data_IF_878555482820
#
_entry.id   IF_878555482820
#
_cell.length_a   1.000
_cell.length_b   1.000
_cell.length_c   1.000
_cell.angle_alpha   90.00
_cell.angle_beta   90.00
_cell.angle_gamma   90.00
#
_symmetry.space_group_name_H-M   'P 1'
#
loop_
_entity.id
_entity.type
_entity.pdbx_description
1 polymer ?
#
# COMPACT_ATOMS: atom_id res chain seq x y z
N UNK A 1 -54.52 38.38 10.11
CA UNK A 1 -53.21 39.66 9.43
C UNK A 1 -51.58 38.31 10.17
N UNK A 2 -51.56 37.87 9.75
CA UNK A 2 -51.02 36.95 8.33
C UNK A 2 -49.62 37.10 8.72
N UNK A 3 -48.86 35.64 9.71
CA UNK A 3 -47.59 35.14 10.18
C UNK A 3 -46.76 35.37 8.70
N UNK A 4 -45.58 35.96 8.77
CA UNK A 4 -44.84 35.70 7.77
C UNK A 4 -43.64 34.42 8.20
N UNK A 5 -43.97 33.31 7.79
CA UNK A 5 -43.00 32.20 7.65
C UNK A 5 -41.96 32.45 6.28
N UNK A 6 -40.87 32.92 6.44
CA UNK A 6 -39.95 32.51 5.60
C UNK A 6 -39.71 31.42 5.61
N UNK A 7 -40.31 31.00 3.87
CA UNK A 7 -39.39 29.64 3.11
C UNK A 7 -38.18 29.65 3.13
N UNK A 8 -37.74 28.54 3.60
CA UNK A 8 -36.39 27.85 2.72
C UNK A 8 -35.89 28.27 1.42
N UNK A 9 -35.01 28.96 0.80
CA UNK A 9 -34.90 28.62 -0.42
C UNK A 9 -34.97 27.06 -0.90
N UNK A 10 -35.50 26.24 -1.89
CA UNK A 10 -35.15 25.19 -2.56
C UNK A 10 -34.23 24.99 -2.73
N UNK A 11 -33.41 24.06 -2.36
CA UNK A 11 -32.09 23.57 -3.16
C UNK A 11 -32.40 22.79 -3.87
N UNK A 12 -32.44 23.55 -5.24
CA UNK A 12 -32.50 23.14 -6.86
C UNK A 12 -30.99 22.21 -6.73
N UNK A 13 -31.19 20.73 -6.49
CA UNK A 13 -29.90 19.99 -6.69
C UNK A 13 -30.12 19.96 -8.60
N UNK A 14 -29.25 20.94 -8.78
CA UNK A 14 -28.89 20.91 -10.33
C UNK A 14 -27.95 19.32 -10.44
N UNK A 15 -29.28 18.66 -11.40
CA UNK A 15 -28.13 17.33 -12.02
C UNK A 15 -26.68 17.35 -12.49
N UNK A 16 -25.64 17.54 -11.67
CA UNK A 16 -24.67 17.83 -12.60
C UNK A 16 -24.28 16.10 -12.54
N UNK A 17 -24.11 15.49 -14.11
CA UNK A 17 -23.77 14.27 -14.48
C UNK A 17 -22.57 13.94 -13.88
N UNK A 18 -23.28 12.74 -13.10
CA UNK A 18 -22.99 11.80 -12.39
C UNK A 18 -21.57 11.23 -13.74
N UNK A 19 -20.41 11.40 -13.57
CA UNK A 19 -19.34 10.83 -14.55
C UNK A 19 -19.27 9.65 -13.84
N UNK A 20 -19.88 8.76 -13.54
CA UNK A 20 -19.83 7.34 -13.51
C UNK A 20 -20.03 6.66 -13.99
N UNK A 21 -18.72 5.77 -14.68
CA UNK A 21 -18.76 4.84 -16.50
C UNK A 21 -18.41 5.31 -17.53
N UNK A 22 -17.45 6.41 -17.26
CA UNK A 22 -16.52 5.96 -18.63
C UNK A 22 -15.45 4.92 -18.90
N UNK A 23 -15.54 4.10 -18.12
CA UNK A 23 -15.16 2.58 -18.03
C UNK A 23 -15.53 1.56 -18.69
N UNK A 24 -17.49 1.66 -19.01
CA UNK A 24 -17.93 0.55 -19.15
C UNK A 24 -17.78 0.58 -20.86
N UNK A 25 -17.47 1.45 -21.54
CA UNK A 25 -16.74 2.03 -22.95
C UNK A 25 -15.01 2.11 -23.33
N UNK A 26 -14.55 1.18 -22.54
CA UNK A 26 -13.14 0.75 -23.19
C UNK A 26 -12.91 -0.46 -23.84
N UNK A 27 -12.69 0.05 -25.08
CA UNK A 27 -12.43 -1.16 -26.34
C UNK A 27 -11.49 -2.42 -25.42
N UNK A 28 -11.60 -3.64 -25.32
CA UNK A 28 -10.24 -5.09 -25.62
C UNK A 28 -9.18 -4.62 -25.36
N UNK A 29 -8.10 -3.48 -26.32
CA UNK A 29 -7.04 -3.57 -26.90
C UNK A 29 -7.10 -2.10 -25.80
N UNK A 30 -7.95 -1.28 -25.55
CA UNK A 30 -6.89 -0.12 -24.52
C UNK A 30 -6.94 -0.90 -23.54
N UNK A 31 -8.53 -2.07 -22.95
CA UNK A 31 -7.93 -2.74 -21.12
C UNK A 31 -6.99 -3.59 -21.06
N UNK A 32 -6.11 -3.91 -22.40
CA UNK A 32 -5.11 -4.78 -22.75
C UNK A 32 -3.44 -3.71 -22.54
N UNK A 33 -3.91 -2.57 -23.02
CA UNK A 33 -2.95 -1.45 -22.78
C UNK A 33 -2.84 -1.01 -21.34
N UNK A 34 -3.81 -0.60 -21.03
CA UNK A 34 -3.40 -0.55 -19.38
C UNK A 34 -3.05 -1.84 -18.60
N UNK A 35 -3.14 -2.89 -18.97
CA UNK A 35 -2.65 -4.10 -17.95
C UNK A 35 -1.38 -4.11 -18.72
N UNK A 36 -0.94 -4.08 -19.67
CA UNK A 36 0.56 -4.25 -19.94
C UNK A 36 1.59 -2.42 -19.33
N UNK A 37 0.62 -1.86 -19.51
CA UNK A 37 1.41 -0.53 -18.44
C UNK A 37 1.75 -1.02 -16.91
N UNK A 38 0.75 -1.44 -15.93
CA UNK A 38 0.62 -2.27 -14.72
C UNK A 38 2.14 -3.25 -14.81
N UNK A 39 2.26 -3.88 -15.82
CA UNK A 39 3.24 -5.23 -15.97
C UNK A 39 4.09 -4.90 -16.55
N UNK A 40 4.71 -3.66 -17.21
CA UNK A 40 6.01 -2.70 -17.20
C UNK A 40 6.71 -1.86 -15.58
N UNK A 41 5.45 -1.19 -15.14
CA UNK A 41 5.40 0.02 -13.92
C UNK A 41 5.99 -1.78 -13.64
N UNK A 42 5.71 -2.97 -12.79
CA UNK A 42 6.37 -3.87 -12.19
C UNK A 42 7.26 -4.50 -12.20
N UNK A 43 8.10 -4.21 -13.39
CA UNK A 43 9.07 -5.11 -13.93
C UNK A 43 10.29 -4.04 -13.07
N UNK A 44 10.05 -2.72 -13.22
CA UNK A 44 11.28 -2.02 -12.26
C UNK A 44 11.49 -2.03 -10.96
N UNK A 45 9.94 -3.06 -10.18
CA UNK A 45 10.52 -2.68 -8.76
C UNK A 45 11.08 -3.83 -8.54
N UNK A 46 11.77 -3.67 -7.30
CA UNK A 46 12.87 -4.72 -6.92
C UNK A 46 11.94 -4.90 -5.68
N UNK A 47 11.46 -6.15 -5.62
CA UNK A 47 10.44 -6.16 -4.40
C UNK A 47 11.53 -6.92 -3.21
N UNK A 48 11.60 -6.28 -2.16
CA UNK A 48 12.20 -6.53 -0.70
C UNK A 48 12.14 -7.61 -0.04
N UNK A 49 10.33 -6.80 0.21
CA UNK A 49 9.53 -8.74 0.98
C UNK A 49 8.32 -8.34 0.63
N UNK A 50 7.50 -9.17 1.00
CA UNK A 50 5.67 -9.54 0.93
C UNK A 50 5.40 -10.12 2.50
N UNK A 51 4.44 -9.81 3.23
CA UNK A 51 4.00 -10.34 4.36
C UNK A 51 2.65 -9.91 4.35
N UNK A 52 2.14 -10.76 4.90
CA UNK A 52 0.36 -10.78 5.06
C UNK A 52 0.44 -10.68 6.74
N UNK A 53 -0.63 -9.72 7.02
CA UNK A 53 -1.17 -9.25 8.04
C UNK A 53 -2.11 -10.13 8.72
N UNK A 54 -1.65 -11.25 9.52
CA UNK A 54 -2.42 -12.18 10.00
C UNK A 54 -3.39 -11.98 11.03
N UNK A 55 -3.57 -10.29 11.93
CA UNK A 55 -4.50 -9.85 12.61
C UNK A 55 -6.06 -10.53 12.27
N UNK A 56 -7.01 -10.94 12.83
CA UNK A 56 -8.56 -11.62 12.92
C UNK A 56 -8.73 -10.65 11.82
N UNK A 57 -9.58 -11.14 11.06
CA UNK A 57 -10.09 -10.06 10.16
C UNK A 57 -9.74 -8.57 9.14
N UNK A 58 -8.43 -8.59 9.53
CA UNK A 58 -7.69 -7.78 8.22
C UNK A 58 -7.00 -8.04 7.05
N UNK A 59 -6.37 -9.00 7.31
CA UNK A 59 -5.77 -10.06 6.18
C UNK A 59 -4.84 -8.84 4.98
N UNK A 60 -4.28 -8.03 5.53
CA UNK A 60 -3.86 -6.81 4.87
C UNK A 60 -2.36 -7.29 4.30
N UNK A 61 -2.53 -7.07 3.05
CA UNK A 61 -1.10 -7.82 2.10
C UNK A 61 -0.23 -6.79 2.47
N UNK A 62 1.31 -6.85 2.55
CA UNK A 62 2.23 -5.40 2.73
C UNK A 62 3.28 -5.68 1.79
N UNK A 63 3.68 -4.64 0.89
CA UNK A 63 4.77 -5.29 0.60
C UNK A 63 5.62 -3.70 -0.12
N UNK A 64 7.10 -4.07 0.65
CA UNK A 64 8.07 -3.50 0.47
C UNK A 64 9.00 -3.33 -1.02
N UNK A 65 8.80 -2.51 -1.73
CA UNK A 65 9.61 -2.71 -2.63
C UNK A 65 10.57 -1.10 -3.22
N UNK A 66 11.59 -1.73 -3.98
CA UNK A 66 12.20 -0.17 -4.44
C UNK A 66 12.28 0.15 -5.62
N UNK A 67 12.40 1.36 -6.28
CA UNK A 67 11.47 1.59 -7.45
C UNK A 67 12.30 3.07 -7.63
N UNK A 68 13.58 3.32 -8.71
CA UNK A 68 14.00 4.55 -9.10
C UNK A 68 14.78 4.72 -7.30
N UNK A 69 15.57 4.08 -6.98
CA UNK A 69 16.05 4.90 -5.84
C UNK A 69 15.38 5.28 -4.48
N UNK A 70 13.70 5.19 -4.75
CA UNK A 70 13.57 5.24 -3.68
C UNK A 70 12.87 3.73 -3.06
N UNK A 71 12.47 3.87 -1.96
CA UNK A 71 11.59 3.05 -1.29
C UNK A 71 10.22 3.03 -0.74
N UNK A 72 9.53 2.01 -0.61
CA UNK A 72 7.71 2.25 -1.51
C UNK A 72 7.29 0.73 -0.13
N UNK A 73 6.67 1.53 0.58
CA UNK A 73 5.81 -0.04 1.34
C UNK A 73 4.29 0.43 0.81
N UNK A 74 3.88 -0.35 0.27
CA UNK A 74 2.59 -0.54 -0.59
C UNK A 74 2.10 -1.35 0.27
N UNK A 75 0.44 -1.14 0.95
CA UNK A 75 -0.51 -1.86 1.53
C UNK A 75 -1.80 -1.97 1.19
N UNK A 76 -1.84 -3.35 1.03
CA UNK A 76 -3.46 -3.78 0.21
C UNK A 76 -4.25 -4.42 1.36
N UNK A 77 -5.35 -3.14 1.64
CA UNK A 77 -6.41 -4.15 2.68
C UNK A 77 -7.71 -4.76 2.21
N UNK A 78 -7.75 -5.66 2.45
CA UNK A 78 -9.51 -6.17 2.62
C UNK A 78 -10.17 -6.17 2.36
N UNK A 79 -10.49 -4.73 2.19
CA UNK A 79 -11.59 -3.83 1.54
C UNK A 79 -11.50 -3.50 0.17
N UNK A 80 -10.24 -3.96 -0.92
CA UNK A 80 -9.62 -3.42 -2.06
C UNK A 80 -9.10 -1.91 -1.91
N UNK A 81 -8.94 -1.30 -1.20
CA UNK A 81 -8.28 0.08 -1.08
C UNK A 81 -7.21 -0.43 -0.77
N UNK A 82 -5.68 0.02 -0.96
CA UNK A 82 -4.27 0.55 -0.81
C UNK A 82 -3.98 1.60 -0.42
N UNK A 83 -2.30 2.02 0.55
CA UNK A 83 -1.98 2.57 0.88
C UNK A 83 -0.80 2.70 -0.13
N UNK A 84 -0.21 3.81 -0.60
CA UNK A 84 1.55 3.95 -1.04
C UNK A 84 2.27 4.70 -0.11
N UNK A 85 3.17 4.25 0.28
CA UNK A 85 3.61 5.14 1.17
C UNK A 85 5.47 5.43 0.96
N UNK A 86 6.04 6.70 0.56
CA UNK A 86 7.53 6.34 0.47
C UNK A 86 8.18 6.53 1.89
N UNK A 87 8.83 5.58 2.51
CA UNK A 87 9.57 5.29 3.39
C UNK A 87 11.12 5.32 3.17
N UNK A 88 11.91 5.96 3.98
CA UNK A 88 13.16 6.20 4.48
C UNK A 88 13.84 4.34 4.97
N UNK A 89 14.38 3.61 4.37
CA UNK A 89 15.11 2.85 5.31
C UNK A 89 16.62 3.13 5.45
N UNK A 90 16.64 2.70 7.07
CA UNK A 90 18.12 3.06 7.58
C UNK A 90 18.07 1.58 8.60
N UNK A 91 19.53 1.69 8.09
CA UNK A 91 20.03 0.20 8.87
C UNK A 91 20.48 0.38 10.26
N UNK A 92 19.67 -0.35 11.32
CA UNK A 92 19.57 -0.39 12.80
C UNK A 92 20.29 -1.73 13.21
N UNK A 93 20.87 -2.36 14.51
CA UNK A 93 20.93 -3.48 14.76
C UNK A 93 20.26 -4.88 14.59
N UNK A 94 18.80 -3.89 14.96
CA UNK A 94 17.48 -4.88 14.63
C UNK A 94 17.57 -5.88 13.55
N UNK A 95 17.54 -5.19 12.55
CA UNK A 95 17.44 -4.95 11.10
C UNK A 95 17.14 -3.71 9.95
N UNK A 96 16.17 -3.42 9.54
CA UNK A 96 16.11 -2.13 8.47
C UNK A 96 14.77 -1.46 9.20
N UNK A 97 15.03 -0.29 9.64
CA UNK A 97 13.23 0.33 9.88
C UNK A 97 13.45 0.98 8.85
N UNK A 98 11.99 1.11 8.50
CA UNK A 98 11.13 1.70 8.15
C UNK A 98 10.07 3.61 8.46
N UNK A 99 10.70 4.47 7.88
CA UNK A 99 10.27 5.47 8.61
C UNK A 99 9.39 5.91 7.24
N UNK A 100 8.24 6.89 7.36
CA UNK A 100 7.28 7.42 6.05
C UNK A 100 8.01 8.87 6.31
N UNK A 101 8.20 9.25 4.38
CA UNK A 101 9.05 10.68 4.27
C UNK A 101 7.93 11.20 4.63
N UNK A 102 6.91 11.64 4.55
CA UNK A 102 5.81 12.24 4.73
C UNK A 102 5.81 12.98 6.22
N UNK A 103 6.32 12.03 6.96
CA UNK A 103 6.77 12.09 8.60
C UNK A 103 5.60 10.97 8.96
N UNK A 104 6.17 11.07 10.68
CA UNK A 104 5.20 9.97 11.15
C UNK A 104 4.41 10.75 12.15
N UNK A 105 3.43 11.27 12.15
CA UNK A 105 2.73 12.26 13.41
C UNK A 105 1.99 11.03 14.28
N UNK A 106 2.25 9.93 14.40
CA UNK A 106 1.44 8.96 15.32
C UNK A 106 2.82 8.01 15.67
N UNK A 107 4.05 8.35 15.36
CA UNK A 107 5.00 7.38 15.81
C UNK A 107 5.52 5.83 15.47
N UNK A 108 4.15 6.05 14.75
CA UNK A 108 4.33 4.53 14.14
C UNK A 108 5.36 4.37 13.01
N UNK A 109 6.54 3.07 13.15
CA UNK A 109 7.08 2.46 12.18
C UNK A 109 7.31 1.13 11.94
N UNK A 110 8.04 0.73 11.32
CA UNK A 110 8.71 -0.47 10.75
C UNK A 110 9.67 -1.21 10.96
N UNK A 111 10.34 -2.46 11.15
CA UNK A 111 11.21 -2.99 11.17
C UNK A 111 11.32 -3.79 10.59
N UNK A 112 11.73 -4.30 9.53
CA UNK A 112 12.35 -5.21 8.57
C UNK A 112 13.55 -5.83 9.78
N UNK A 113 13.12 -7.25 10.19
CA UNK A 113 14.48 -8.01 11.08
C UNK A 113 15.39 -8.07 10.60
N UNK A 114 16.42 -9.31 10.61
CA UNK A 114 17.34 -9.95 9.98
C UNK A 114 16.66 -11.09 9.51
N UNK A 115 15.63 -11.59 10.26
CA UNK A 115 15.37 -13.06 9.55
C UNK A 115 14.33 -12.70 8.79
N UNK A 116 13.85 -11.16 8.49
CA UNK A 116 13.19 -10.92 7.02
C UNK A 116 11.44 -11.24 7.81
N UNK A 117 11.17 -10.68 8.75
CA UNK A 117 9.75 -10.66 9.39
C UNK A 117 9.72 -9.02 9.33
N UNK A 118 8.80 -8.86 9.44
CA UNK A 118 8.34 -6.79 9.76
C UNK A 118 7.56 -7.23 10.85
N UNK A 119 8.11 -6.02 11.56
CA UNK A 119 7.44 -5.76 12.98
C UNK A 119 6.93 -4.50 12.88
N UNK A 120 5.95 -4.19 13.63
CA UNK A 120 5.05 -2.81 13.76
C UNK A 120 5.06 -2.31 15.16
N UNK A 121 6.01 -0.99 15.19
CA UNK A 121 6.74 -0.51 16.61
C UNK A 121 5.83 0.57 16.39
N UNK A 122 5.79 1.47 17.66
CA UNK A 122 5.77 2.80 17.64
C UNK A 122 6.55 3.17 19.76
N UNK A 123 6.27 3.91 19.97
CA UNK A 123 7.33 4.71 20.85
C UNK A 123 7.14 4.09 22.05
N UNK A 124 5.99 3.28 22.18
CA UNK A 124 6.10 1.97 23.22
C UNK A 124 6.45 1.06 23.28
N UNK A 125 6.86 0.53 21.79
CA UNK A 125 8.17 -0.88 21.44
C UNK A 125 7.28 -1.37 20.15
N UNK A 126 7.56 -2.94 20.03
CA UNK A 126 6.87 -3.30 19.13
C UNK A 126 5.40 -3.82 19.66
N UNK A 127 4.29 -3.81 18.86
CA UNK A 127 2.74 -4.65 19.12
C UNK A 127 3.00 -5.64 18.64
N UNK A 128 3.18 -6.01 17.12
CA UNK A 128 2.65 -7.21 16.22
C UNK A 128 4.16 -7.17 15.21
N UNK A 129 4.02 -8.63 14.44
CA UNK A 129 4.98 -9.13 14.26
C UNK A 129 4.00 -10.19 13.04
N UNK A 130 4.87 -9.91 11.27
CA UNK A 130 4.32 -10.00 10.36
C UNK A 130 4.87 -10.85 9.41
N UNK A 131 4.71 -12.43 9.41
CA UNK A 131 5.32 -13.16 8.88
C UNK A 131 5.66 -12.73 6.83
N UNK A 132 7.10 -13.52 6.58
CA UNK A 132 7.04 -13.03 5.19
C UNK A 132 6.60 -14.10 4.27
N UNK A 133 5.84 -13.27 3.45
CA UNK A 133 5.05 -14.64 2.50
C UNK A 133 6.23 -15.15 1.64
N UNK A 134 6.15 -16.67 1.53
CA UNK A 134 6.90 -17.75 1.00
C UNK A 134 7.39 -17.83 -0.59
N UNK A 135 7.33 -16.54 -1.43
CA UNK A 135 6.31 -16.52 -2.43
C UNK A 135 7.90 -15.93 -3.12
N UNK A 136 8.51 -15.54 -2.40
CA UNK A 136 10.22 -14.92 -2.47
C UNK A 136 11.15 -15.52 -1.99
N UNK A 137 10.86 -16.52 -1.94
CA UNK A 137 12.63 -17.57 -1.54
C UNK A 137 12.93 -17.15 -2.68
N UNK A 138 13.96 -16.84 -2.72
CA UNK A 138 15.11 -16.62 -3.68
C UNK A 138 15.86 -17.69 -4.03
N UNK A 139 15.94 -18.50 -5.05
CA UNK A 139 16.52 -19.29 -6.28
C UNK A 139 17.87 -19.20 -6.10
N UNK A 140 18.01 -18.07 -5.40
CA UNK A 140 20.01 -18.05 -5.68
C UNK A 140 21.14 -18.86 -4.56
N UNK A 141 20.13 -19.29 -3.99
CA UNK A 141 21.09 -20.25 -3.29
C UNK A 141 21.32 -21.97 -3.42
N UNK A 142 22.12 -22.15 -4.53
CA UNK A 142 22.08 -23.78 -5.24
C UNK A 142 23.00 -23.63 -6.80
N UNK A 143 24.20 -23.46 -6.54
CA UNK A 143 25.00 -24.21 -7.23
C UNK A 143 26.42 -23.72 -6.94
N UNK A 144 27.33 -23.89 -5.76
CA UNK A 144 28.67 -24.20 -5.52
C UNK A 144 28.93 -25.05 -6.46
N UNK A 145 29.73 -24.72 -7.51
CA UNK A 145 30.61 -26.19 -8.07
C UNK A 145 31.75 -25.83 -7.37
N UNK A 146 32.19 -27.41 -7.08
CA UNK A 146 32.85 -28.12 -6.42
C UNK A 146 33.86 -28.96 -7.51
#
# INVERSE_FOLDING_TARGET
MGSMLNVLPQLTFTLGDWVLHKDIRMSGIEKRRRLHWRETDMQNREIIGRWLDGRPLLGDKITLYKEDDKYFLETWFSDGCHSLDEVYMTQTPEGHKLEDVGGNFFGEFFIVTSSQQLQFCNEQGCYFQAEKLAADVDFGQGIRVA
#
